data_IF_527020322917
#
_entry.id   IF_527020322917
#
_cell.length_a   1.000
_cell.length_b   1.000
_cell.length_c   1.000
_cell.angle_alpha   90.00
_cell.angle_beta   90.00
_cell.angle_gamma   90.00
#
_symmetry.space_group_name_H-M   'P 1'
#
loop_
_entity.id
_entity.type
_entity.pdbx_description
1 polymer ?
#
# COMPACT_ATOMS: atom_id res chain seq x y z
N UNK A 1 -0.22 36.91 -51.09
CA UNK A 1 -1.50 36.51 -50.53
C UNK A 1 -0.93 35.09 -49.94
N UNK A 2 -0.10 35.46 -48.70
CA UNK A 2 0.05 34.31 -47.85
C UNK A 2 -0.62 33.68 -46.89
N UNK A 3 -1.26 32.09 -47.24
CA UNK A 3 -1.52 31.24 -46.53
C UNK A 3 -1.04 31.45 -45.00
N UNK A 4 -2.10 31.73 -44.34
CA UNK A 4 -1.67 31.89 -42.41
C UNK A 4 -1.90 30.14 -41.82
N UNK A 5 -1.04 29.38 -41.42
CA UNK A 5 -1.22 27.90 -40.67
C UNK A 5 -2.34 28.58 -39.64
N UNK A 6 -3.04 27.18 -40.20
CA UNK A 6 -4.24 26.77 -38.93
C UNK A 6 -4.01 26.27 -37.53
N UNK A 7 -3.71 27.02 -37.02
CA UNK A 7 -2.87 26.36 -35.79
C UNK A 7 -4.53 25.92 -34.82
N UNK A 8 -4.07 24.92 -35.20
CA UNK A 8 -4.74 23.46 -34.42
C UNK A 8 -4.15 23.57 -32.44
N UNK A 9 -4.92 24.03 -31.94
CA UNK A 9 -4.68 23.77 -29.69
C UNK A 9 -4.05 22.81 -29.67
N UNK A 10 -2.74 21.81 -30.21
CA UNK A 10 -2.55 20.52 -29.53
C UNK A 10 -2.56 20.38 -28.19
N UNK A 11 -3.28 19.15 -27.94
CA UNK A 11 -3.91 18.76 -26.74
C UNK A 11 -2.45 18.23 -25.70
N UNK A 12 -1.80 19.14 -25.78
CA UNK A 12 -0.40 19.33 -25.02
C UNK A 12 -0.83 19.74 -24.20
N UNK A 13 -1.51 20.15 -22.82
CA UNK A 13 -1.39 20.45 -21.67
C UNK A 13 -2.81 20.07 -20.76
N UNK A 14 -2.81 18.82 -20.91
CA UNK A 14 -3.87 18.52 -19.50
C UNK A 14 -3.18 18.52 -18.44
N UNK A 15 -2.93 19.73 -18.03
CA UNK A 15 -2.53 19.83 -16.16
C UNK A 15 -3.63 18.64 -15.82
N UNK A 16 -3.05 17.37 -15.80
CA UNK A 16 -3.20 16.11 -14.46
C UNK A 16 -3.61 17.09 -13.17
N UNK A 17 -4.56 17.69 -12.96
CA UNK A 17 -5.30 17.70 -11.92
C UNK A 17 -5.23 16.10 -11.21
N UNK A 18 -4.37 16.27 -10.22
CA UNK A 18 -4.44 14.93 -9.93
C UNK A 18 -5.33 14.62 -8.61
N UNK A 19 -6.46 13.86 -8.97
CA UNK A 19 -7.44 13.45 -8.09
C UNK A 19 -6.75 13.62 -6.29
N UNK A 20 -7.10 14.36 -5.09
CA UNK A 20 -6.52 14.52 -3.67
C UNK A 20 -6.65 13.21 -3.29
N UNK A 21 -7.66 12.55 -3.38
CA UNK A 21 -8.08 10.76 -3.07
C UNK A 21 -6.23 10.10 -3.76
N UNK A 22 -6.57 9.94 -5.01
CA UNK A 22 -5.36 9.14 -5.36
C UNK A 22 -3.89 9.91 -5.13
N UNK A 23 -3.70 10.82 -4.80
CA UNK A 23 -2.53 11.03 -4.42
C UNK A 23 -2.39 10.75 -3.07
N UNK A 24 -3.71 10.74 -2.09
CA UNK A 24 -3.72 10.41 -1.02
C UNK A 24 -3.44 9.19 -0.54
N UNK A 25 -3.98 8.35 -1.36
CA UNK A 25 -3.74 6.41 -1.75
C UNK A 25 -2.75 6.54 -1.93
N UNK A 26 -1.90 6.94 -2.89
CA UNK A 26 -0.67 6.41 -3.56
C UNK A 26 0.22 6.60 -2.18
N UNK A 27 0.31 7.59 -1.41
CA UNK A 27 1.56 7.70 -0.21
C UNK A 27 0.89 6.85 0.60
N UNK A 28 -0.23 6.73 0.94
CA UNK A 28 -0.17 5.21 1.73
C UNK A 28 0.40 4.15 1.11
N UNK A 29 0.27 3.53 0.37
CA UNK A 29 0.85 2.65 -0.47
C UNK A 29 2.21 2.48 -1.22
N UNK A 30 2.61 3.81 -0.75
CA UNK A 30 4.38 4.11 -0.89
C UNK A 30 4.82 3.76 0.33
N UNK A 31 4.06 4.54 1.57
CA UNK A 31 4.48 3.90 2.95
C UNK A 31 4.25 2.49 3.32
N UNK A 32 3.10 1.88 3.07
CA UNK A 32 2.95 0.69 3.25
C UNK A 32 4.41 -0.28 2.89
N UNK A 33 5.03 -0.40 1.16
CA UNK A 33 5.63 -0.48 0.56
C UNK A 33 7.24 -0.42 1.51
N UNK A 34 7.19 0.94 2.14
CA UNK A 34 8.65 1.32 3.30
C UNK A 34 8.58 -0.06 4.42
N UNK A 35 7.14 0.01 4.94
CA UNK A 35 7.34 -0.43 5.92
C UNK A 35 7.74 -2.09 5.89
N UNK A 36 6.78 -2.51 4.53
CA UNK A 36 7.10 -3.92 4.65
C UNK A 36 8.93 -4.03 4.11
N UNK A 37 9.34 -3.56 3.68
CA UNK A 37 10.79 -3.12 3.44
C UNK A 37 11.97 -2.84 4.93
N UNK A 38 11.63 -2.41 5.43
CA UNK A 38 12.37 -2.22 6.64
C UNK A 38 12.02 -2.96 7.44
N UNK A 39 10.73 -3.87 7.55
CA UNK A 39 10.60 -5.35 8.63
C UNK A 39 11.24 -6.14 7.88
N UNK A 40 11.30 -6.59 6.78
CA UNK A 40 11.82 -7.20 5.97
C UNK A 40 13.93 -7.37 6.32
N UNK A 41 14.15 -6.04 6.26
CA UNK A 41 15.23 -5.63 6.46
C UNK A 41 15.66 -6.18 8.00
N UNK A 42 15.09 -6.23 9.22
CA UNK A 42 15.20 -6.44 10.29
C UNK A 42 15.49 -7.51 10.72
N UNK A 43 14.43 -8.98 9.62
CA UNK A 43 14.71 -10.13 10.35
C UNK A 43 15.52 -10.78 8.75
N UNK A 44 15.88 -10.39 7.98
CA UNK A 44 16.79 -10.89 7.07
C UNK A 44 18.08 -10.35 8.01
N UNK A 45 18.76 -9.79 8.65
CA UNK A 45 19.68 -9.04 9.62
C UNK A 45 19.81 -10.53 10.05
N UNK A 46 18.77 -10.98 10.70
CA UNK A 46 18.95 -12.00 12.13
C UNK A 46 19.78 -11.57 12.89
N UNK A 47 19.76 -10.24 13.58
CA UNK A 47 20.33 -9.55 14.29
C UNK A 47 19.56 -9.62 15.71
N UNK A 48 20.32 -9.97 16.64
CA UNK A 48 19.54 -9.76 17.86
C UNK A 48 19.06 -8.51 18.40
N UNK A 49 18.23 -8.20 18.91
CA UNK A 49 17.05 -7.09 19.58
C UNK A 49 17.98 -5.92 20.60
N UNK A 50 18.66 -7.24 21.27
CA UNK A 50 19.61 -6.52 21.97
C UNK A 50 20.99 -6.32 21.49
N UNK A 51 21.44 -5.95 20.20
CA UNK A 51 22.67 -5.71 19.60
C UNK A 51 22.13 -3.99 19.28
N UNK A 52 23.08 -2.98 18.61
CA UNK A 52 23.06 -1.52 18.56
C UNK A 52 22.10 -2.09 16.66
N UNK A 53 22.61 -3.13 16.07
CA UNK A 53 22.19 -2.67 15.18
C UNK A 53 20.32 -3.45 14.52
N UNK A 54 20.23 -4.42 15.60
CA UNK A 54 19.30 -5.07 15.70
C UNK A 54 17.89 -3.16 16.68
N UNK A 55 18.44 -3.18 17.31
CA UNK A 55 17.55 -1.82 17.56
C UNK A 55 17.35 -0.88 16.81
N UNK A 56 18.46 -0.37 16.15
CA UNK A 56 18.48 0.55 14.78
C UNK A 56 17.15 0.21 14.18
N UNK A 57 17.47 -1.02 13.74
CA UNK A 57 16.95 -1.88 12.39
C UNK A 57 15.42 -1.86 12.93
N UNK A 58 15.24 -2.60 13.80
CA UNK A 58 13.40 -2.68 14.89
C UNK A 58 12.81 -1.37 15.08
N UNK A 59 13.87 -0.15 15.48
CA UNK A 59 13.06 1.57 15.16
C UNK A 59 12.75 1.99 14.08
N UNK A 60 13.54 1.48 13.21
CA UNK A 60 13.28 1.95 11.92
C UNK A 60 11.92 1.34 11.33
N UNK A 61 11.62 0.14 11.42
CA UNK A 61 10.70 -0.77 10.78
C UNK A 61 9.40 -0.28 11.85
N UNK A 62 9.28 -0.21 13.27
CA UNK A 62 8.18 0.62 13.88
C UNK A 62 7.34 1.47 13.56
N UNK A 63 8.93 2.83 13.23
CA UNK A 63 8.53 3.67 13.03
C UNK A 63 7.72 4.22 11.44
N UNK A 64 8.52 3.45 10.46
CA UNK A 64 7.75 2.77 9.47
C UNK A 64 6.11 2.54 9.66
N UNK A 65 6.29 1.39 10.48
CA UNK A 65 4.60 1.06 10.81
C UNK A 65 3.59 1.81 11.09
N UNK A 66 4.29 2.84 12.42
CA UNK A 66 3.06 4.03 12.50
C UNK A 66 3.23 5.18 11.35
N UNK A 67 4.42 5.32 11.11
CA UNK A 67 3.84 6.16 9.76
C UNK A 67 2.75 6.24 9.11
N UNK A 68 3.00 4.48 8.10
CA UNK A 68 1.82 3.79 7.42
C UNK A 68 0.39 3.89 8.01
N UNK A 69 0.45 3.64 9.70
CA UNK A 69 -0.90 3.63 10.45
C UNK A 69 -1.31 5.28 10.15
N UNK A 70 -0.68 6.12 10.44
CA UNK A 70 -0.92 7.57 10.68
C UNK A 70 -1.73 7.80 9.27
N UNK A 71 -1.20 7.84 7.81
CA UNK A 71 -1.27 7.73 6.56
C UNK A 71 -2.48 7.04 6.31
N UNK A 72 -3.15 6.09 6.79
CA UNK A 72 -4.52 5.26 6.16
C UNK A 72 -5.20 6.10 7.08
N UNK A 73 -5.17 6.08 8.42
CA UNK A 73 -5.89 7.04 9.15
C UNK A 73 -6.45 8.43 8.90
N UNK A 74 -5.53 9.12 8.14
CA UNK A 74 -5.82 10.50 7.84
C UNK A 74 -6.35 9.92 6.06
N UNK A 75 -6.21 9.08 5.26
CA UNK A 75 -6.80 8.38 4.45
C UNK A 75 -8.20 8.71 4.46
N UNK A 76 -8.65 7.79 5.39
CA UNK A 76 -9.72 7.88 6.22
C UNK A 76 -10.88 8.75 6.74
N UNK A 77 -10.31 9.95 6.82
CA UNK A 77 -10.95 10.84 7.72
C UNK A 77 -11.03 11.78 6.32
N UNK A 78 -10.59 11.23 4.91
CA UNK A 78 -10.99 12.88 4.10
C UNK A 78 -12.57 12.37 3.56
N UNK A 79 -13.37 13.79 3.81
CA UNK A 79 -14.84 13.21 3.74
C UNK A 79 -15.55 12.82 1.91
N UNK A 80 -14.97 12.82 1.02
CA UNK A 80 -14.95 12.90 -0.56
C UNK A 80 -14.24 10.93 -0.62
N UNK A 81 -13.91 10.38 0.10
CA UNK A 81 -12.98 9.39 0.25
C UNK A 81 -14.03 8.53 -0.89
N UNK A 82 -13.66 7.99 -1.75
CA UNK A 82 -14.53 6.67 -2.59
C UNK A 82 -14.52 5.92 -1.63
N UNK A 83 -16.02 5.10 -1.64
CA UNK A 83 -16.44 4.20 -0.60
C UNK A 83 -15.21 2.67 -0.82
N UNK A 84 -15.48 2.42 -1.96
CA UNK A 84 -14.86 1.35 -2.33
C UNK A 84 -12.43 1.64 -1.91
N UNK A 85 -12.43 2.89 -2.27
CA UNK A 85 -11.26 3.38 -1.52
C UNK A 85 -10.99 2.99 -0.12
N UNK A 86 -12.28 3.46 0.41
CA UNK A 86 -12.38 3.18 2.12
C UNK A 86 -12.22 2.22 2.31
N UNK A 87 -13.23 1.11 1.62
CA UNK A 87 -13.24 -0.29 2.10
C UNK A 87 -11.55 -1.07 1.85
N UNK A 88 -10.85 -0.94 0.72
CA UNK A 88 -9.80 -0.85 0.89
C UNK A 88 -8.33 -0.39 1.94
N UNK A 89 -8.98 0.56 2.24
CA UNK A 89 -8.19 0.83 3.08
C UNK A 89 -8.37 0.85 4.81
N UNK A 90 -9.30 0.68 4.58
CA UNK A 90 -10.21 -0.46 6.01
C UNK A 90 -9.30 -1.37 6.02
N UNK A 91 -9.05 -2.25 4.62
CA UNK A 91 -8.40 -3.78 4.86
C UNK A 91 -6.88 -3.38 4.83
N UNK A 92 -6.36 -2.12 4.40
CA UNK A 92 -5.04 -2.28 5.13
C UNK A 92 -4.65 -1.90 6.12
N UNK A 93 -5.12 -2.10 6.93
CA UNK A 93 -5.28 -0.99 8.51
C UNK A 93 -5.30 -2.73 9.08
N UNK A 94 -6.07 -3.59 8.55
CA UNK A 94 -5.81 -5.45 9.39
C UNK A 94 -4.31 -5.88 8.85
N UNK A 95 -3.63 -5.58 8.21
CA UNK A 95 -2.22 -5.92 7.96
C UNK A 95 -1.28 -5.33 8.60
N UNK A 96 -1.37 -4.26 9.46
CA UNK A 96 -0.62 -3.46 10.49
C UNK A 96 -0.09 -4.09 11.78
N UNK A 97 0.97 -4.31 11.92
CA UNK A 97 1.46 -5.48 13.10
C UNK A 97 0.58 -5.59 14.58
N UNK A 98 -0.27 -4.50 14.84
CA UNK A 98 -1.05 -4.82 15.89
C UNK A 98 -2.11 -5.27 15.60
N UNK A 99 -2.43 -5.35 14.74
CA UNK A 99 -3.97 -5.52 13.99
C UNK A 99 -4.18 -7.25 13.30
N UNK A 100 -2.77 -7.50 13.29
CA UNK A 100 -2.63 -8.86 12.48
C UNK A 100 -3.17 -10.22 13.14
N UNK A 101 -4.97 -10.75 12.59
CA UNK A 101 -5.04 -12.01 13.40
C UNK A 101 -4.65 -13.39 12.72
N UNK A 102 -4.29 -14.45 13.37
CA UNK A 102 -3.36 -15.47 12.84
C UNK A 102 -4.66 -16.03 11.60
N UNK A 103 -5.67 -15.72 11.48
CA UNK A 103 -6.75 -16.67 10.69
C UNK A 103 -7.48 -15.55 9.52
N UNK A 104 -6.51 -14.20 9.25
CA UNK A 104 -6.89 -13.28 8.20
C UNK A 104 -7.40 -14.30 6.52
N UNK A 105 -8.17 -14.06 6.13
CA UNK A 105 -8.73 -14.40 4.86
C UNK A 105 -8.09 -13.46 3.66
N UNK A 106 -6.63 -13.81 3.20
CA UNK A 106 -6.02 -13.13 2.53
C UNK A 106 -7.14 -13.01 1.16
N UNK A 107 -7.40 -14.30 0.68
CA UNK A 107 -7.50 -14.52 -0.51
C UNK A 107 -9.34 -13.91 -0.61
N UNK A 108 -9.74 -13.87 0.52
CA UNK A 108 -10.86 -13.33 0.80
C UNK A 108 -11.25 -11.65 0.15
N UNK A 109 -10.01 -11.32 0.79
CA UNK A 109 -10.29 -9.65 0.58
C UNK A 109 -9.44 -9.21 -0.56
N UNK A 110 -8.21 -9.98 -1.38
CA UNK A 110 -7.96 -10.12 -2.61
C UNK A 110 -9.08 -10.18 -3.53
N UNK A 111 -9.63 -11.14 -3.48
CA UNK A 111 -11.05 -11.00 -4.57
C UNK A 111 -11.90 -10.30 -4.27
N UNK A 112 -12.15 -9.89 -2.94
CA UNK A 112 -13.11 -8.10 -2.96
C UNK A 112 -12.73 -7.30 -3.37
N UNK A 113 -11.58 -6.40 -3.30
CA UNK A 113 -10.93 -5.62 -3.50
C UNK A 113 -10.49 -5.62 -5.38
N UNK A 114 -9.57 -6.90 -6.03
CA UNK A 114 -9.83 -7.21 -7.12
C UNK A 114 -11.25 -6.47 -8.38
N UNK A 115 -12.45 -7.10 -7.37
CA UNK A 115 -13.65 -6.94 -8.08
C UNK A 115 -13.98 -5.61 -7.67
N UNK A 116 -14.15 -4.41 -6.29
CA UNK A 116 -13.87 -3.40 -6.47
C UNK A 116 -13.04 -2.22 -7.42
N UNK A 117 -11.76 -2.27 -7.29
CA UNK A 117 -11.27 -2.33 -8.69
C UNK A 117 -11.41 -2.43 -10.04
N UNK A 118 -11.81 -3.59 -10.77
CA UNK A 118 -12.46 -3.42 -11.84
C UNK A 118 -13.63 -2.60 -12.03
N UNK A 119 -14.86 -2.95 -10.83
CA UNK A 119 -15.92 -2.00 -11.51
C UNK A 119 -15.61 -0.20 -11.02
N UNK A 120 -14.59 -0.01 -10.69
CA UNK A 120 -13.86 1.68 -10.62
C UNK A 120 -13.52 2.13 -11.87
N UNK A 121 -12.40 0.94 -12.63
CA UNK A 121 -11.84 1.61 -13.37
C UNK A 121 -12.20 2.37 -14.45
N UNK A 122 -13.49 2.43 -15.25
CA UNK A 122 -14.33 2.93 -16.00
C UNK A 122 -14.73 4.38 -15.92
N UNK A 123 -14.49 4.53 -13.95
CA UNK A 123 -14.71 5.99 -13.36
C UNK A 123 -13.76 6.68 -13.02
N UNK A 124 -12.96 6.11 -12.74
CA UNK A 124 -11.49 6.56 -12.31
C UNK A 124 -10.48 5.49 -12.06
N UNK A 125 -9.48 5.65 -13.59
CA UNK A 125 -8.82 4.21 -13.33
C UNK A 125 -7.24 4.15 -12.94
N UNK A 126 -7.03 5.64 -12.30
CA UNK A 126 -5.68 5.30 -11.58
C UNK A 126 -5.93 4.93 -10.41
N UNK A 127 -7.24 5.69 -9.54
CA UNK A 127 -7.62 4.98 -8.08
C UNK A 127 -7.66 3.21 -8.15
N UNK A 128 -8.62 3.12 -9.35
CA UNK A 128 -8.70 1.67 -9.39
C UNK A 128 -7.68 0.66 -9.63
N UNK A 129 -6.20 1.24 -10.59
CA UNK A 129 -5.07 0.59 -10.17
C UNK A 129 -4.47 0.67 -8.91
N UNK A 130 -4.40 1.83 -8.50
CA UNK A 130 -4.01 2.05 -6.53
C UNK A 130 -4.69 0.72 -5.72
N UNK A 131 -5.76 0.51 -6.15
CA UNK A 131 -6.58 -0.26 -5.22
C UNK A 131 -6.36 -2.20 -5.39
N UNK A 132 -6.07 -1.78 -6.66
CA UNK A 132 -5.59 -3.41 -7.42
C UNK A 132 -4.23 -3.18 -6.84
N UNK A 133 -3.08 -2.63 -6.53
CA UNK A 133 -2.07 -2.64 -6.15
C UNK A 133 -2.40 -2.91 -4.79
N UNK A 134 -3.16 -2.06 -3.77
CA UNK A 134 -3.73 -2.26 -2.59
C UNK A 134 -3.89 -3.90 -2.73
N UNK A 135 -4.62 -4.59 -3.36
CA UNK A 135 -5.04 -6.01 -3.49
C UNK A 135 -3.33 -7.13 -3.40
N UNK A 136 -2.80 -6.73 -4.58
CA UNK A 136 -1.61 -7.49 -4.52
C UNK A 136 -0.54 -7.05 -3.37
N UNK A 137 -0.10 -6.30 -2.31
CA UNK A 137 0.08 -6.15 -1.13
C UNK A 137 -0.52 -7.46 -0.38
N UNK A 138 -1.58 -7.09 -0.28
CA UNK A 138 -2.20 -8.95 0.71
C UNK A 138 -1.19 -10.19 0.52
N UNK A 139 -1.33 -10.42 -1.02
CA UNK A 139 -0.57 -11.49 -1.73
C UNK A 139 0.99 -11.53 -0.85
N UNK A 140 1.84 -10.59 -1.30
CA UNK A 140 2.87 -10.02 -1.25
C UNK A 140 3.07 -10.69 0.71
N UNK A 141 2.34 -9.60 1.38
CA UNK A 141 2.04 -9.79 3.24
C UNK A 141 1.85 -11.28 3.34
N UNK A 142 0.87 -12.18 2.49
CA UNK A 142 0.76 -13.51 2.89
C UNK A 142 1.95 -14.19 2.94
N UNK A 143 2.59 -14.13 1.33
CA UNK A 143 3.59 -14.84 1.14
C UNK A 143 5.19 -14.83 2.13
N UNK A 144 5.14 -12.94 2.70
CA UNK A 144 6.30 -13.37 3.86
C UNK A 144 5.92 -13.72 5.46
N UNK A 145 4.53 -13.53 5.54
CA UNK A 145 4.40 -13.97 6.65
C UNK A 145 4.70 -15.74 6.66
N UNK A 146 4.22 -16.59 5.85
CA UNK A 146 4.25 -18.07 5.12
C UNK A 146 6.21 -17.97 5.81
N UNK A 147 6.95 -17.30 4.65
CA UNK A 147 7.98 -17.37 4.52
C UNK A 147 9.10 -17.17 6.06
N UNK A 148 8.53 -16.12 6.52
CA UNK A 148 9.25 -15.76 8.27
C UNK A 148 8.68 -16.95 8.71
N UNK A 149 7.59 -17.54 8.75
CA UNK A 149 7.18 -19.19 9.90
C UNK A 149 7.86 -20.31 9.67
N UNK A 150 7.87 -20.44 8.46
CA UNK A 150 9.00 -21.48 7.70
C UNK A 150 10.55 -21.29 8.55
N UNK A 151 10.61 -19.97 8.51
CA UNK A 151 12.49 -19.35 8.93
C UNK A 151 12.94 -19.94 10.19
N UNK A 152 11.68 -19.42 11.55
CA UNK A 152 11.38 -19.82 12.47
C UNK A 152 11.89 -21.53 12.99
N UNK A 153 11.10 -22.00 12.11
CA UNK A 153 11.32 -23.43 12.34
C UNK A 153 12.62 -24.00 12.18
N UNK A 154 13.53 -23.50 10.97
CA UNK A 154 14.90 -23.63 10.96
C UNK A 154 15.76 -23.95 11.76
N UNK A 155 15.39 -22.46 12.55
CA UNK A 155 16.72 -22.40 13.44
C UNK A 155 16.27 -23.19 14.91
N UNK A 156 15.35 -23.32 15.07
CA UNK A 156 14.89 -24.39 16.16
C UNK A 156 15.14 -25.50 15.99
N UNK A 157 15.55 -26.24 14.88
CA UNK A 157 15.45 -27.79 14.62
C UNK A 157 17.42 -27.87 14.77
#
# INVERSE_FOLDING_TARGET
>A
MTTSPDTTPSKSGELYFLNPQSVAFQAVLDLFEKAMRADSALHLSGASILSQIGFELGNTAAKAWADCDTAIKTLLMMPDLDKRARITAEFLLLLLPEHIEDDLNFQGYFSKLAKASKALRKRDQLLADQMMDAALIFHVFEANLKLAKLQRVHVAA
#
